data_IF_889807850518
#
_entry.id   IF_889807850518
#
_cell.length_a   1.000
_cell.length_b   1.000
_cell.length_c   1.000
_cell.angle_alpha   90.00
_cell.angle_beta   90.00
_cell.angle_gamma   90.00
#
_symmetry.space_group_name_H-M   'P 1'
#
loop_
_entity.id
_entity.type
_entity.pdbx_description
1 polymer ?
#
# COMPACT_ATOMS: atom_id res chain seq x y z
N UNK A 1 -33.44 -9.61 4.89
CA UNK A 1 -33.14 -8.75 4.18
C UNK A 1 -32.44 -8.91 3.28
N UNK A 2 -32.02 -9.62 2.44
CA UNK A 2 -30.93 -10.41 1.23
C UNK A 2 -30.63 -8.55 0.41
N UNK A 3 -29.43 -8.37 0.45
CA UNK A 3 -28.55 -7.91 -0.13
C UNK A 3 -29.43 -7.84 -1.58
N UNK A 4 -29.32 -7.39 -2.68
CA UNK A 4 -29.73 -7.60 -4.17
C UNK A 4 -28.60 -8.41 -4.56
N UNK A 5 -28.83 -9.35 -5.17
CA UNK A 5 -27.01 -10.12 -5.80
C UNK A 5 -26.81 -9.38 -7.06
N UNK A 6 -25.14 -8.82 -7.10
CA UNK A 6 -24.54 -8.07 -7.69
C UNK A 6 -24.70 -8.93 -8.81
N UNK A 7 -25.17 -8.12 -10.29
CA UNK A 7 -25.43 -8.91 -11.49
C UNK A 7 -23.90 -8.86 -12.12
N UNK A 8 -22.73 -8.72 -11.63
CA UNK A 8 -21.20 -8.72 -11.98
C UNK A 8 -20.84 -9.74 -11.62
N UNK A 9 -19.29 -9.65 -11.89
CA UNK A 9 -18.21 -10.97 -11.55
C UNK A 9 -18.00 -10.73 -9.86
N UNK A 10 -17.77 -12.05 -9.48
CA UNK A 10 -17.30 -11.79 -7.85
C UNK A 10 -16.15 -11.11 -7.75
N UNK A 11 -15.56 -10.71 -6.81
CA UNK A 11 -14.51 -9.94 -6.76
C UNK A 11 -13.42 -10.52 -6.83
N UNK A 12 -13.14 -12.21 -6.89
CA UNK A 12 -11.86 -13.13 -7.35
C UNK A 12 -11.88 -13.00 -8.67
N UNK A 13 -12.79 -13.35 -9.56
CA UNK A 13 -13.52 -13.49 -10.75
C UNK A 13 -12.95 -12.49 -11.62
N UNK A 14 -13.33 -10.56 -11.10
CA UNK A 14 -12.86 -9.34 -11.30
C UNK A 14 -11.22 -9.33 -11.36
N UNK A 15 -10.53 -9.53 -10.41
CA UNK A 15 -9.52 -9.44 -9.89
C UNK A 15 -8.95 -10.17 -11.12
N UNK A 16 -9.37 -11.39 -11.24
CA UNK A 16 -8.12 -12.33 -12.23
C UNK A 16 -8.35 -11.88 -13.63
N UNK A 17 -9.43 -11.26 -13.59
CA UNK A 17 -9.90 -11.26 -15.17
C UNK A 17 -9.04 -9.61 -15.74
N UNK A 18 -8.96 -8.63 -14.40
CA UNK A 18 -7.81 -7.39 -14.51
C UNK A 18 -6.43 -7.33 -14.86
N UNK A 19 -6.22 -8.68 -14.12
CA UNK A 19 -4.75 -9.08 -13.91
C UNK A 19 -4.50 -9.66 -15.59
N UNK A 20 -4.96 -9.99 -16.51
CA UNK A 20 -5.09 -10.68 -17.42
C UNK A 20 -5.13 -10.14 -18.71
N UNK A 21 -5.74 -8.93 -18.74
CA UNK A 21 -6.22 -7.77 -19.23
C UNK A 21 -5.50 -6.56 -19.27
N UNK A 22 -4.37 -6.52 -18.18
CA UNK A 22 -3.31 -5.51 -18.05
C UNK A 22 -2.03 -5.69 -18.11
N UNK A 23 -1.32 -5.00 -18.50
CA UNK A 23 0.36 -5.14 -18.86
C UNK A 23 0.92 -3.80 -18.98
N UNK A 24 2.45 -3.90 -19.34
CA UNK A 24 3.32 -2.75 -19.77
C UNK A 24 2.53 -2.16 -21.21
N UNK A 25 1.68 -2.47 -21.96
CA UNK A 25 1.60 -1.78 -23.58
C UNK A 25 -0.24 -1.24 -22.98
N UNK A 26 -0.55 -1.36 -21.76
CA UNK A 26 -1.50 -1.09 -21.61
C UNK A 26 -1.45 0.56 -20.81
N UNK A 27 -2.73 1.54 -21.73
CA UNK A 27 -2.71 3.16 -21.21
C UNK A 27 -2.36 3.13 -19.32
N UNK A 28 -2.24 4.27 -19.12
CA UNK A 28 -2.34 4.95 -17.66
C UNK A 28 -3.76 4.37 -17.31
N UNK A 29 -4.40 5.44 -18.04
CA UNK A 29 -6.24 5.78 -17.74
C UNK A 29 -6.77 4.41 -17.18
N UNK A 30 -6.65 3.39 -18.69
CA UNK A 30 -6.94 2.33 -18.28
C UNK A 30 -6.50 1.37 -16.74
N UNK A 31 -5.41 1.51 -16.64
CA UNK A 31 -4.96 0.90 -15.63
C UNK A 31 -5.57 1.73 -14.44
N UNK A 32 -5.50 2.97 -14.37
CA UNK A 32 -6.06 3.64 -13.07
C UNK A 32 -7.60 3.36 -13.35
N UNK A 33 -8.41 3.27 -14.16
CA UNK A 33 -10.16 2.84 -14.29
C UNK A 33 -9.94 1.03 -13.73
N UNK A 34 -8.65 -0.14 -13.76
CA UNK A 34 -8.80 -1.00 -13.54
C UNK A 34 -8.68 -1.12 -11.39
N UNK A 35 -7.81 -0.80 -11.55
CA UNK A 35 -7.16 -0.14 -10.05
C UNK A 35 -8.66 0.34 -9.06
N UNK A 36 -9.65 1.67 -10.13
CA UNK A 36 -11.06 1.97 -9.41
C UNK A 36 -11.71 0.45 -9.24
N UNK A 37 -11.92 0.19 -10.04
CA UNK A 37 -13.15 -0.41 -10.49
C UNK A 37 -13.08 -1.95 -9.51
N UNK A 38 -11.75 -2.40 -9.37
CA UNK A 38 -11.38 -3.52 -7.89
C UNK A 38 -11.83 -3.04 -6.59
N UNK A 39 -11.17 -1.73 -6.40
CA UNK A 39 -11.31 -0.76 -5.23
C UNK A 39 -12.66 -0.31 -4.74
N UNK A 40 -13.32 0.04 -5.77
CA UNK A 40 -14.90 0.12 -5.27
C UNK A 40 -15.78 -0.93 -5.37
N UNK A 41 -15.41 -2.20 -6.11
CA UNK A 41 -16.49 -3.38 -5.97
C UNK A 41 -16.84 -3.48 -4.48
N UNK A 42 -18.25 -3.92 -4.29
CA UNK A 42 -19.13 -4.38 -3.05
C UNK A 42 -18.21 -5.20 -2.34
N UNK A 43 -17.40 -5.85 -2.63
CA UNK A 43 -16.78 -6.46 -1.33
C UNK A 43 -15.49 -6.75 -1.26
N UNK A 44 -14.73 -5.86 -2.15
CA UNK A 44 -13.35 -5.54 -1.26
C UNK A 44 -13.59 -4.61 -0.41
N UNK A 45 -12.57 -5.36 0.73
CA UNK A 45 -12.83 -5.03 2.26
C UNK A 45 -12.37 -4.30 3.08
N UNK A 46 -11.69 -2.95 2.21
CA UNK A 46 -10.80 -1.57 2.59
C UNK A 46 -11.93 -0.65 2.44
N UNK A 47 -12.49 -0.30 3.48
CA UNK A 47 -13.10 0.69 3.97
C UNK A 47 -12.56 2.17 3.61
N UNK A 48 -11.02 2.20 3.96
CA UNK A 48 -10.55 3.20 3.89
C UNK A 48 -10.10 3.87 2.58
N UNK A 49 -9.54 2.25 1.57
CA UNK A 49 -9.33 2.88 -0.26
C UNK A 49 -10.60 3.07 -0.38
N UNK A 50 -12.01 2.80 -0.03
CA UNK A 50 -12.99 2.71 -0.88
C UNK A 50 -13.39 4.30 -0.60
N UNK A 51 -13.38 5.14 0.81
CA UNK A 51 -13.63 6.37 1.08
C UNK A 51 -12.39 7.26 0.39
N UNK A 52 -11.15 6.48 -0.01
CA UNK A 52 -10.50 7.52 -0.69
C UNK A 52 -10.91 7.93 -2.16
N UNK A 53 -11.36 6.60 -2.76
CA UNK A 53 -11.63 6.92 -4.48
C UNK A 53 -13.17 7.19 -4.72
N UNK A 54 -14.15 7.26 -3.59
CA UNK A 54 -15.14 7.50 -3.80
C UNK A 54 -15.07 9.45 -3.24
N UNK A 55 -14.10 10.05 -2.94
CA UNK A 55 -14.01 11.08 -2.27
C UNK A 55 -12.71 12.15 -3.44
N UNK A 56 -12.41 11.56 -4.59
CA UNK A 56 -11.20 11.20 -5.68
C UNK A 56 -10.25 12.03 -4.78
N UNK A 57 -9.77 11.77 -3.69
CA UNK A 57 -8.74 11.64 -2.60
C UNK A 57 -7.26 10.56 -3.46
N UNK A 58 -7.40 9.83 -3.93
CA UNK A 58 -6.85 8.83 -4.64
C UNK A 58 -5.75 9.70 -6.12
N UNK A 59 -4.42 10.04 -5.75
CA UNK A 59 -3.45 10.60 -6.63
C UNK A 59 -2.59 8.87 -7.44
N UNK A 60 -3.04 8.63 -8.42
CA UNK A 60 -2.63 7.67 -9.06
C UNK A 60 -1.58 7.70 -10.32
N UNK A 61 -0.36 7.59 -9.94
CA UNK A 61 0.50 7.30 -11.07
C UNK A 61 0.89 5.73 -11.54
N UNK A 62 1.28 6.31 -12.59
CA UNK A 62 1.27 4.42 -13.42
C UNK A 62 2.96 4.67 -13.88
N UNK A 63 3.71 3.61 -13.59
CA UNK A 63 4.96 3.69 -13.84
C UNK A 63 5.25 2.31 -14.29
N UNK A 64 6.61 2.14 -15.07
CA UNK A 64 7.21 1.01 -16.38
C UNK A 64 7.12 0.13 -15.16
N UNK A 65 8.98 0.04 -14.71
CA UNK A 65 9.33 -1.33 -13.77
C UNK A 65 9.54 -1.05 -12.46
N UNK A 66 9.42 -1.60 -11.54
CA UNK A 66 9.44 -1.36 -10.28
C UNK A 66 11.03 -2.02 -9.80
N UNK A 67 11.48 -0.90 -8.88
CA UNK A 67 13.12 -0.82 -8.42
C UNK A 67 14.01 -0.43 -9.55
N UNK A 68 13.35 0.32 -10.45
CA UNK A 68 14.28 0.88 -11.22
C UNK A 68 14.62 2.57 -11.11
N UNK A 69 15.59 3.28 -11.86
CA UNK A 69 16.09 4.61 -11.30
C UNK A 69 14.87 5.86 -11.71
N UNK A 70 14.23 5.47 -12.85
CA UNK A 70 13.68 6.18 -13.48
C UNK A 70 11.96 5.97 -13.14
N UNK A 71 11.90 4.91 -12.81
CA UNK A 71 10.55 4.73 -11.89
C UNK A 71 10.91 5.40 -10.82
N UNK A 72 11.65 5.50 -9.72
CA UNK A 72 12.19 5.80 -8.25
C UNK A 72 12.29 7.08 -8.44
N UNK A 73 12.80 8.26 -9.73
CA UNK A 73 12.57 9.36 -9.78
C UNK A 73 11.45 10.22 -9.64
N UNK A 74 10.78 9.49 -10.64
CA UNK A 74 9.31 9.73 -10.93
C UNK A 74 8.01 9.71 -9.44
N UNK A 75 8.83 8.24 -9.22
CA UNK A 75 7.97 8.30 -7.27
C UNK A 75 8.11 9.25 -6.42
N UNK A 76 9.68 9.66 -6.74
CA UNK A 76 10.05 10.42 -5.37
C UNK A 76 9.50 11.94 -5.91
N UNK A 77 9.31 12.34 -6.98
CA UNK A 77 8.57 13.65 -7.34
C UNK A 77 7.38 13.65 -6.44
N UNK A 78 6.42 12.20 -7.24
CA UNK A 78 4.98 12.95 -6.97
C UNK A 78 4.70 11.92 -5.16
N UNK A 79 5.46 11.70 -4.69
CA UNK A 79 5.80 11.69 -2.89
C UNK A 79 5.70 12.74 -2.11
N UNK A 80 7.01 13.41 -2.41
CA UNK A 80 7.00 14.72 -2.33
C UNK A 80 5.63 15.65 -2.47
N UNK A 81 5.73 15.89 -3.80
CA UNK A 81 4.45 16.99 -4.19
C UNK A 81 2.95 16.69 -3.09
N UNK A 82 2.65 14.93 -3.23
CA UNK A 82 1.87 14.79 -2.54
C UNK A 82 1.90 15.00 -1.14
N UNK A 83 3.17 14.59 -0.11
CA UNK A 83 3.04 15.27 1.15
C UNK A 83 2.79 15.98 1.37
N UNK A 84 3.14 17.30 0.42
CA UNK A 84 3.65 18.70 0.52
C UNK A 84 1.70 19.47 0.58
N UNK A 85 1.79 18.89 -0.81
CA UNK A 85 0.01 19.35 -1.14
C UNK A 85 -1.70 19.16 -0.40
N UNK A 86 -1.14 17.60 -0.05
CA UNK A 86 -2.35 16.74 0.53
C UNK A 86 -2.82 18.00 1.70
N UNK A 87 -4.50 18.91 1.41
CA UNK A 87 -5.06 18.71 2.55
C UNK A 87 -5.32 17.76 3.92
N UNK A 88 -4.55 17.76 4.64
CA UNK A 88 -5.02 16.65 6.07
C UNK A 88 -6.25 16.50 6.61
N UNK A 89 -7.09 17.80 6.41
CA UNK A 89 -8.08 18.48 7.01
C UNK A 89 -9.27 17.66 6.55
N UNK A 90 -8.93 17.14 5.10
CA UNK A 90 -10.60 16.76 4.84
C UNK A 90 -10.07 15.02 4.81
N UNK A 91 -9.58 14.51 5.46
CA UNK A 91 -9.73 12.99 5.59
C UNK A 91 -8.38 12.20 5.09
N UNK A 92 -8.78 10.69 4.37
CA UNK A 92 -7.54 10.30 4.29
C UNK A 92 -7.76 10.49 2.42
N UNK A 93 -5.94 10.14 2.18
CA UNK A 93 -5.63 10.14 1.06
C UNK A 93 -4.19 9.31 0.39
N UNK A 94 -4.64 8.95 -0.88
CA UNK A 94 -3.62 8.07 -0.78
C UNK A 94 -2.93 8.32 -2.46
N UNK A 95 -1.21 7.95 -2.21
CA UNK A 95 -0.40 8.18 -3.12
C UNK A 95 -0.50 6.34 -3.49
N UNK A 96 -1.09 6.13 -5.18
CA UNK A 96 -1.10 4.58 -5.92
C UNK A 96 -0.35 4.61 -7.04
N UNK A 97 0.69 3.99 -6.68
CA UNK A 97 2.06 3.72 -7.43
C UNK A 97 1.76 2.65 -8.57
N UNK A 98 1.38 1.96 -9.67
CA UNK A 98 1.08 1.03 -10.21
C UNK A 98 2.15 0.49 -11.58
N UNK A 99 2.90 -0.23 -10.80
CA UNK A 99 4.03 -0.57 -12.14
C UNK A 99 3.32 -1.67 -13.24
N UNK A 100 3.75 -1.44 -14.45
CA UNK A 100 2.82 -2.17 -15.50
C UNK A 100 3.53 -3.01 -16.20
N UNK A 101 4.80 -2.97 -16.03
CA UNK A 101 6.11 -3.77 -16.50
C UNK A 101 7.32 -4.08 -15.67
N UNK A 102 6.29 -4.92 -14.39
CA UNK A 102 6.87 -5.88 -13.69
C UNK A 102 6.64 -7.54 -13.45
N UNK A 103 7.04 -8.28 -13.71
CA UNK A 103 6.72 -9.56 -13.67
C UNK A 103 6.97 -10.23 -12.48
N UNK A 104 6.04 -10.42 -11.53
CA UNK A 104 6.20 -10.82 -10.00
C UNK A 104 5.39 -12.56 -10.46
N UNK A 105 6.79 -13.15 -9.86
CA UNK A 105 6.29 -14.30 -9.86
C UNK A 105 6.21 -14.90 -8.40
N UNK A 106 6.05 -14.48 -7.31
CA UNK A 106 5.61 -14.79 -5.87
C UNK A 106 5.51 -13.81 -4.97
N UNK A 107 4.79 -14.25 -4.22
CA UNK A 107 4.68 -12.97 -2.57
C UNK A 107 6.23 -12.72 -2.28
N UNK A 108 7.41 -13.80 -2.34
CA UNK A 108 8.73 -13.30 -2.05
C UNK A 108 9.59 -12.52 -2.68
N UNK A 109 8.93 -12.84 -4.37
CA UNK A 109 9.66 -12.00 -5.42
C UNK A 109 9.18 -10.37 -5.37
N UNK A 110 7.60 -10.07 -5.14
CA UNK A 110 7.45 -8.87 -4.89
C UNK A 110 8.13 -8.29 -3.55
N UNK A 111 8.14 -9.12 -2.30
CA UNK A 111 8.93 -8.29 -1.02
C UNK A 111 9.91 -7.95 -1.49
N UNK A 112 10.80 -8.70 -2.63
CA UNK A 112 12.18 -7.98 -2.76
C UNK A 112 12.13 -6.83 -3.62
N UNK A 113 11.47 -6.69 -4.88
CA UNK A 113 11.27 -5.59 -5.28
C UNK A 113 10.77 -4.38 -4.56
N UNK A 114 9.81 -4.64 -3.83
CA UNK A 114 9.11 -3.70 -2.90
C UNK A 114 10.28 -2.90 -2.28
N UNK A 115 10.94 -3.96 -0.92
CA UNK A 115 12.04 -3.17 -0.52
C UNK A 115 13.04 -2.53 -1.20
N UNK A 116 13.80 -3.40 -2.41
CA UNK A 116 14.44 -2.95 -3.36
C UNK A 116 13.72 -0.86 -3.66
N UNK A 117 12.67 -0.86 -3.98
CA UNK A 117 11.81 0.78 -4.06
C UNK A 117 12.00 1.36 -3.89
N UNK A 118 11.59 0.92 -2.28
CA UNK A 118 12.02 1.83 -0.84
C UNK A 118 13.41 1.74 -0.61
N UNK A 119 14.70 0.97 -0.90
CA UNK A 119 15.48 1.58 -0.81
C UNK A 119 16.36 2.46 -1.58
N UNK A 120 15.70 2.72 -3.23
CA UNK A 120 16.08 3.22 -3.78
C UNK A 120 15.35 4.69 -3.75
N UNK A 121 14.47 4.91 -3.12
CA UNK A 121 13.80 5.81 -2.88
C UNK A 121 14.18 7.00 -1.94
N UNK A 122 14.93 6.04 -0.50
CA UNK A 122 15.49 6.48 0.36
C UNK A 122 17.26 6.96 0.02
N UNK A 123 17.85 6.65 -1.02
CA UNK A 123 19.19 6.63 -1.63
C UNK A 123 18.72 7.92 -2.49
N UNK A 124 17.61 8.45 -3.05
CA UNK A 124 17.22 9.64 -4.33
C UNK A 124 17.27 10.67 -3.40
N UNK A 125 16.76 10.44 -2.33
CA UNK A 125 16.03 11.29 -1.19
C UNK A 125 17.43 12.27 -0.56
N UNK A 126 16.70 13.68 -0.77
CA UNK A 126 17.24 14.75 -0.36
C UNK A 126 16.93 15.51 0.92
N UNK A 127 16.09 15.01 1.29
CA UNK A 127 14.91 15.10 2.33
C UNK A 127 15.59 14.03 4.03
N UNK A 128 15.80 15.42 5.03
CA UNK A 128 15.82 14.08 5.98
C UNK A 128 14.78 13.19 6.04
N UNK A 129 14.80 12.42 7.10
CA UNK A 129 13.82 11.52 7.35
C UNK A 129 12.91 12.22 8.31
N UNK A 130 11.57 11.84 8.50
CA UNK A 130 10.25 12.45 9.23
C UNK A 130 10.86 12.04 10.90
N UNK A 131 10.76 13.09 11.62
CA UNK A 131 11.47 13.16 13.03
C UNK A 131 10.35 12.63 14.17
N UNK A 132 9.32 12.09 13.35
CA UNK A 132 7.94 12.20 14.43
C UNK A 132 8.07 10.26 14.06
N UNK A 133 8.71 9.64 13.46
CA UNK A 133 9.18 8.01 13.27
C UNK A 133 10.02 7.84 13.35
N UNK A 134 10.66 5.89 13.46
CA UNK A 134 11.76 5.95 13.38
C UNK A 134 12.58 5.47 11.97
N UNK A 135 14.02 5.66 11.53
CA UNK A 135 14.00 4.96 10.66
C UNK A 135 14.63 3.52 10.20
N UNK A 136 14.36 2.90 11.56
CA UNK A 136 15.11 1.35 11.73
C UNK A 136 13.76 0.72 11.80
N UNK A 137 14.00 -0.34 10.32
CA UNK A 137 12.65 -0.88 10.21
C UNK A 137 12.43 -2.24 10.88
N UNK A 138 13.07 -2.39 12.04
CA UNK A 138 12.37 -3.19 13.61
C UNK A 138 12.43 -2.47 14.77
N UNK A 139 12.34 -1.33 14.27
CA UNK A 139 11.37 -0.77 15.72
C UNK A 139 10.08 -0.81 15.66
N UNK A 140 9.37 -0.65 16.85
CA UNK A 140 7.89 -0.23 16.71
C UNK A 140 7.16 0.87 16.50
N UNK A 141 8.08 1.85 16.08
CA UNK A 141 7.37 3.15 15.81
C UNK A 141 8.29 3.62 14.32
N UNK A 142 8.69 2.61 13.56
CA UNK A 142 9.14 2.71 11.72
C UNK A 142 8.07 3.21 11.47
N UNK A 143 7.95 3.75 10.41
CA UNK A 143 7.19 4.18 9.40
C UNK A 143 8.12 5.03 8.12
N UNK A 144 8.30 4.32 6.73
CA UNK A 144 9.00 4.80 6.06
C UNK A 144 8.61 6.34 5.42
N UNK A 145 9.52 7.00 5.56
CA UNK A 145 9.52 8.22 5.39
C UNK A 145 10.29 8.66 3.80
N UNK A 146 9.51 9.71 3.02
CA UNK A 146 10.55 10.33 2.05
C UNK A 146 9.63 11.56 1.57
N UNK A 147 10.72 12.25 1.31
CA UNK A 147 10.37 13.93 0.61
C UNK A 147 10.21 14.15 2.08
N UNK A 148 10.91 14.13 3.25
CA UNK A 148 10.31 14.60 4.78
C UNK A 148 8.78 14.26 5.60
N UNK A 149 8.19 13.63 4.40
CA UNK A 149 6.82 12.66 5.24
C UNK A 149 6.92 11.53 5.31
N UNK A 150 6.62 11.05 6.05
CA UNK A 150 6.26 9.77 7.30
C UNK A 150 4.81 9.25 6.12
N UNK A 151 4.84 7.95 5.80
CA UNK A 151 4.17 7.14 5.34
C UNK A 151 4.24 5.81 5.48
N UNK A 152 2.68 5.51 5.68
CA UNK A 152 2.19 3.79 5.81
C UNK A 152 2.32 2.96 4.53
N UNK A 153 3.08 1.94 4.17
CA UNK A 153 2.83 1.90 2.39
C UNK A 153 2.16 0.05 2.37
N UNK A 154 1.80 -0.09 1.77
CA UNK A 154 0.62 -1.11 1.32
C UNK A 154 1.07 -2.00 -0.41
N UNK A 155 1.82 -2.81 0.14
CA UNK A 155 2.06 -3.21 -1.24
C UNK A 155 0.90 -4.53 -1.57
N UNK A 156 0.47 -4.45 -2.91
CA UNK A 156 -0.51 -5.38 -3.46
C UNK A 156 0.07 -5.76 -4.64
N UNK A 157 -0.31 -6.75 -5.55
CA UNK A 157 -0.11 -8.11 -6.20
C UNK A 157 -0.86 -9.06 -6.75
N UNK A 158 -0.83 -8.84 -8.28
CA UNK A 158 -1.82 -10.21 -8.47
C UNK A 158 -1.84 -11.60 -8.09
N UNK A 159 -0.33 -12.03 -7.77
CA UNK A 159 -0.09 -13.09 -6.72
C UNK A 159 -0.02 -13.15 -5.56
N UNK A 160 -0.75 -12.25 -5.09
CA UNK A 160 -0.93 -12.56 -3.49
C UNK A 160 -2.06 -13.90 -2.59
N UNK A 161 -1.43 -14.06 -2.11
CA UNK A 161 -2.08 -15.74 -1.35
C UNK A 161 -3.41 -14.88 -0.69
N UNK A 162 -3.54 -13.47 -0.51
CA UNK A 162 -4.90 -13.01 0.15
C UNK A 162 -5.59 -11.89 -1.24
N UNK A 163 -7.11 -12.65 -0.95
CA UNK A 163 -7.87 -12.02 -2.15
C UNK A 163 -7.52 -10.43 -1.98
N UNK A 164 -7.89 -9.99 -0.65
CA UNK A 164 -7.99 -8.28 -0.51
C UNK A 164 -6.57 -7.52 -1.04
N UNK A 165 -5.52 -8.36 -1.18
CA UNK A 165 -4.35 -8.12 -1.27
C UNK A 165 -3.53 -8.01 -2.81
N UNK A 166 -4.68 -8.47 -3.89
CA UNK A 166 -4.84 -8.49 -5.20
C UNK A 166 -5.31 -7.79 -6.29
N UNK A 167 -4.11 -6.98 -7.05
CA UNK A 167 -4.70 -6.05 -7.61
C UNK A 167 -4.09 -6.31 -9.28
N UNK A 168 -4.74 -5.82 -10.38
CA UNK A 168 -4.17 -6.09 -11.48
C UNK A 168 -2.97 -5.77 -12.07
N UNK A 169 -2.17 -5.28 -11.52
CA UNK A 169 -0.87 -4.71 -11.43
C UNK A 169 0.08 -4.65 -10.43
N UNK A 170 1.21 -4.85 -10.27
CA UNK A 170 2.17 -4.79 -8.93
C UNK A 170 1.81 -3.15 -8.14
N UNK A 171 1.51 -2.78 -7.05
CA UNK A 171 0.78 -1.64 -6.78
C UNK A 171 1.63 -1.53 -5.80
N UNK A 172 2.06 0.04 -4.85
CA UNK A 172 2.71 0.37 -3.69
C UNK A 172 1.67 1.76 -3.40
N UNK A 173 0.54 1.71 -2.41
CA UNK A 173 -0.06 2.36 -1.37
C UNK A 173 0.72 3.36 -0.95
N UNK A 174 1.08 4.46 -0.51
CA UNK A 174 1.41 5.45 0.59
C UNK A 174 0.61 5.95 0.63
N UNK A 175 0.07 6.03 2.07
CA UNK A 175 -1.08 6.66 3.01
C UNK A 175 0.19 7.94 3.86
N UNK A 176 -0.52 8.67 4.22
CA UNK A 176 0.00 9.75 4.78
C UNK A 176 -0.07 9.18 6.59
N UNK A 177 0.99 8.68 7.35
CA UNK A 177 1.11 8.03 8.47
C UNK A 177 0.71 8.60 9.48
N UNK A 178 0.39 10.15 9.78
CA UNK A 178 -0.31 10.82 10.68
C UNK A 178 -1.92 10.82 10.71
N UNK A 179 -2.22 10.50 8.98
CA UNK A 179 -4.00 10.58 9.18
C UNK A 179 -4.24 9.15 10.24
N UNK A 180 -3.28 8.09 9.94
CA UNK A 180 -3.84 6.65 10.73
C UNK A 180 -3.70 6.73 12.17
N UNK A 181 -2.51 7.70 12.30
CA UNK A 181 -2.47 7.91 14.01
C UNK A 181 -3.70 9.14 14.70
N UNK A 182 -4.02 9.47 14.04
CA UNK A 182 -5.27 10.10 14.39
C UNK A 182 -6.17 9.78 14.26
N UNK A 183 -6.80 8.78 13.38
CA UNK A 183 -7.92 7.89 13.17
C UNK A 183 -7.42 7.16 14.21
N UNK A 184 -7.00 6.37 14.92
CA UNK A 184 -6.38 5.92 16.13
C UNK A 184 -6.83 6.09 17.58
N UNK A 185 -6.30 7.27 17.31
CA UNK A 185 -7.20 7.84 18.77
C UNK A 185 -8.33 8.04 18.79
N UNK A 186 -9.10 7.97 17.74
CA UNK A 186 -10.30 7.78 17.62
C UNK A 186 -11.33 6.61 17.65
N UNK A 187 -12.43 6.92 18.76
CA UNK A 187 -13.35 5.72 18.86
C UNK A 187 -14.09 5.36 17.23
N UNK A 188 -13.75 6.02 16.07
CA UNK A 188 -14.52 5.49 15.30
C UNK A 188 -13.10 4.24 14.51
N UNK A 189 -11.51 4.30 14.84
CA UNK A 189 -10.75 3.23 14.54
C UNK A 189 -11.55 2.05 14.86
N UNK A 190 -11.59 1.59 15.96
CA UNK A 190 -12.03 0.00 16.61
C UNK A 190 -13.14 -0.18 15.43
N UNK A 191 -14.33 0.41 16.01
CA UNK A 191 -15.77 0.23 14.35
C UNK A 191 -15.15 -0.20 13.17
N UNK A 192 -14.53 0.48 12.15
CA UNK A 192 -13.70 0.45 10.96
C UNK A 192 -12.67 -1.00 11.04
N UNK A 193 -11.90 -1.21 11.94
CA UNK A 193 -11.39 -2.27 11.92
C UNK A 193 -11.88 -3.54 11.79
N UNK A 194 -12.51 -3.29 12.82
CA UNK A 194 -13.66 -4.32 13.33
C UNK A 194 -14.68 -5.11 12.13
N UNK A 195 -15.17 -3.65 11.13
CA UNK A 195 -16.04 -3.97 9.99
C UNK A 195 -14.91 -4.54 9.11
N UNK A 196 -13.23 -3.93 8.59
CA UNK A 196 -12.51 -4.51 8.36
C UNK A 196 -12.36 -6.02 8.03
N UNK A 197 -11.87 -6.22 9.34
CA UNK A 197 -11.56 -7.98 9.76
C UNK A 197 -12.78 -8.52 9.40
N UNK A 198 -14.33 -8.97 9.47
CA UNK A 198 -15.07 -9.00 9.64
C UNK A 198 -15.45 -9.49 7.93
N UNK A 199 -15.29 -8.15 6.61
CA UNK A 199 -15.52 -8.39 5.39
C UNK A 199 -14.22 -9.24 5.13
N UNK A 200 -12.81 -9.03 5.87
CA UNK A 200 -11.84 -9.39 5.20
C UNK A 200 -11.85 -11.19 5.70
N UNK A 201 -12.11 -11.44 6.56
CA UNK A 201 -12.84 -13.05 7.04
C UNK A 201 -13.89 -13.44 6.00
N UNK A 202 -15.41 -12.70 5.30
CA UNK A 202 -16.18 -13.08 4.82
C UNK A 202 -15.66 -13.72 3.21
N UNK A 203 -14.51 -12.50 2.84
CA UNK A 203 -13.99 -12.96 1.66
C UNK A 203 -13.52 -13.81 1.16
N UNK A 204 -12.52 -13.64 2.42
CA UNK A 204 -11.33 -15.09 2.26
C UNK A 204 -11.14 -16.11 3.36
N UNK A 205 -12.10 -15.97 4.22
CA UNK A 205 -12.27 -16.97 5.12
C UNK A 205 -10.99 -17.17 6.54
N UNK A 206 -10.47 -16.10 6.46
CA UNK A 206 -9.28 -15.93 7.85
C UNK A 206 -8.88 -14.48 7.73
N UNK A 207 -9.17 -14.10 9.06
CA UNK A 207 -8.58 -12.47 9.37
C UNK A 207 -6.70 -12.83 8.79
N UNK A 208 -6.38 -11.81 8.18
CA UNK A 208 -5.17 -10.86 8.72
C UNK A 208 -3.93 -11.17 9.95
N UNK A 209 -3.52 -12.76 9.22
CA UNK A 209 -2.57 -12.77 10.52
C UNK A 209 -1.15 -11.77 10.60
N UNK A 210 -0.80 -10.65 9.77
CA UNK A 210 -0.32 -9.24 9.71
C UNK A 210 -0.75 -8.35 10.28
N UNK A 211 -2.06 -8.46 10.29
CA UNK A 211 -2.59 -7.22 10.80
C UNK A 211 -2.64 -7.13 12.41
N UNK A 212 -1.57 -7.30 13.04
CA UNK A 212 -0.74 -6.63 14.08
C UNK A 212 -1.80 -5.43 14.54
N UNK A 213 -2.44 -5.16 16.01
CA UNK A 213 -2.32 -4.15 16.56
C UNK A 213 -1.34 -3.14 16.70
N UNK A 214 -1.07 -1.96 16.32
CA UNK A 214 -0.03 -0.98 15.96
C UNK A 214 0.52 -0.73 17.67
N UNK A 215 1.92 -0.26 16.96
CA UNK A 215 2.54 -0.33 18.24
C UNK A 215 3.11 -1.47 19.19
N UNK A 216 2.69 -2.79 18.84
CA UNK A 216 3.36 -4.00 19.49
C UNK A 216 5.00 -4.73 18.82
N UNK A 217 4.94 -4.46 16.99
CA UNK A 217 5.53 -4.73 16.12
C UNK A 217 5.56 -3.65 14.98
N UNK A 218 6.79 -3.56 14.22
CA UNK A 218 7.08 -2.75 13.04
C UNK A 218 5.95 -3.03 12.34
N UNK A 219 5.77 -1.76 11.56
CA UNK A 219 4.56 -1.82 10.13
C UNK A 219 5.07 -2.40 9.32
N UNK A 220 6.68 -2.47 8.96
CA UNK A 220 7.62 -3.19 7.67
C UNK A 220 7.19 -4.48 7.72
N UNK A 221 6.72 -5.13 8.27
CA UNK A 221 6.53 -6.45 8.37
C UNK A 221 5.16 -6.95 7.59
N UNK A 222 4.05 -5.72 7.64
CA UNK A 222 2.83 -5.56 6.46
C UNK A 222 3.26 -4.91 5.73
N UNK A 223 4.28 -4.19 5.06
CA UNK A 223 4.36 -3.95 3.88
C UNK A 223 3.76 -4.73 2.62
N UNK A 224 4.54 -5.66 2.52
CA UNK A 224 4.95 -6.69 1.23
C UNK A 224 3.10 -7.59 1.31
N UNK A 225 2.17 -7.63 2.27
CA UNK A 225 1.32 -8.07 2.46
C UNK A 225 1.73 -9.75 2.27
N UNK A 226 2.99 -9.95 2.69
CA UNK A 226 2.91 -11.52 2.51
C UNK A 226 2.79 -11.95 4.17
N UNK A 227 2.37 -13.41 4.34
CA UNK A 227 2.88 -13.91 5.96
C UNK A 227 3.71 -14.31 6.16
N UNK A 228 4.70 -13.37 7.16
CA UNK A 228 5.94 -13.80 7.48
C UNK A 228 6.16 -14.79 8.78
N UNK A 229 7.52 -14.96 9.57
CA UNK A 229 7.70 -15.63 10.40
C UNK A 229 7.92 -14.97 11.59
N UNK A 230 8.18 -15.28 12.95
CA UNK A 230 8.96 -14.17 13.97
C UNK A 230 9.63 -13.58 13.94
N UNK A 231 10.37 -14.55 13.17
CA UNK A 231 12.30 -14.22 13.13
C UNK A 231 12.35 -13.40 11.69
N UNK A 232 11.44 -13.46 11.21
CA UNK A 232 11.69 -11.79 10.12
C UNK A 232 12.46 -10.89 10.33
N UNK A 233 13.11 -10.51 9.50
CA UNK A 233 13.73 -9.10 9.51
C UNK A 233 13.01 -8.14 8.25
N UNK A 234 13.89 -6.96 8.03
CA UNK A 234 13.44 -6.31 6.68
C UNK A 234 14.63 -6.47 6.30
N UNK A 235 14.29 -6.87 4.80
CA UNK A 235 15.30 -6.91 3.96
C UNK A 235 16.48 -5.35 3.14
N UNK A 236 15.82 -4.26 4.09
CA UNK A 236 16.55 -2.90 3.36
C UNK A 236 16.72 -2.54 5.19
N UNK A 237 17.92 -1.52 5.21
CA UNK A 237 17.80 -0.63 6.39
C UNK A 237 17.76 0.72 6.20
N UNK A 238 17.19 1.63 6.49
CA UNK A 238 17.53 3.40 6.31
C UNK A 238 18.17 3.69 7.27
N UNK A 239 19.34 3.55 7.98
CA UNK A 239 20.02 4.13 9.08
C UNK A 239 20.55 4.98 8.01
N UNK A 240 20.68 6.32 8.50
CA UNK A 240 21.84 7.08 8.59
C UNK A 240 23.03 7.12 8.99
N UNK A 241 24.11 7.16 8.04
CA UNK A 241 25.21 6.48 8.45
C UNK A 241 26.02 7.50 8.94
N UNK A 242 25.50 8.77 9.67
CA UNK A 242 26.09 9.68 10.49
C UNK A 242 25.93 8.73 12.72
N UNK A 243 26.64 7.86 12.94
CA UNK A 243 26.74 7.40 13.93
C UNK A 243 28.13 6.56 13.94
N UNK A 244 29.40 6.61 13.31
CA UNK A 244 30.86 6.46 13.41
C UNK A 244 31.84 7.55 13.68
N UNK A 245 31.71 8.33 14.38
CA UNK A 245 33.38 8.80 14.69
C UNK A 245 33.59 8.52 16.14
#
# INVERSE_FOLDING_TARGET
MGQPAHEGPDLPELLEHLARAHDADTPPDEIAAAVESMVLHPDYPCLGARSVFNRDRATLVVLERMATEEATETLLQALTDFGAETDRSAGFASLVAVFRAAEIADEAGFETLLWRQLELLYEADSQPWDPRVSDDPDNPHFAFSVGGTAFFVVGLHPQSSRIARRTPLPTLVFNLHEQFEELRASDRFSRMRDTIRRRDTELQGSLNPMVADHGRSSEARQYSGRSVPEDWEAPASFEDEETSA
#
